data_IF_369475492181
#
_entry.id   IF_369475492181
#
_cell.length_a   1.000
_cell.length_b   1.000
_cell.length_c   1.000
_cell.angle_alpha   90.00
_cell.angle_beta   90.00
_cell.angle_gamma   90.00
#
_symmetry.space_group_name_H-M   'P 1'
#
loop_
_entity.id
_entity.type
_entity.pdbx_description
1 polymer ?
#
# COMPACT_ATOMS: atom_id res chain seq x y z
N UNK A 1 -49.10 -3.03 -32.67
CA UNK A 1 -47.86 -2.92 -31.58
C UNK A 1 -46.87 -3.81 -31.91
N UNK A 2 -45.97 -3.02 -32.39
CA UNK A 2 -44.56 -3.30 -32.73
C UNK A 2 -43.56 -3.86 -31.46
N UNK A 3 -43.40 -4.67 -31.12
CA UNK A 3 -42.50 -5.48 -30.54
C UNK A 3 -41.08 -4.86 -30.13
N UNK A 4 -40.82 -3.81 -30.69
CA UNK A 4 -39.30 -3.13 -30.42
C UNK A 4 -39.39 -2.02 -29.26
N UNK A 5 -41.08 -1.15 -29.17
CA UNK A 5 -40.77 -0.79 -27.74
C UNK A 5 -40.73 -1.33 -26.13
N UNK A 6 -40.84 -2.43 -26.34
CA UNK A 6 -40.73 -3.17 -24.98
C UNK A 6 -39.61 -3.36 -24.46
N UNK A 7 -38.40 -3.64 -25.10
CA UNK A 7 -37.41 -3.20 -24.68
C UNK A 7 -36.58 -1.68 -24.21
N UNK A 8 -37.37 -1.02 -24.58
CA UNK A 8 -36.82 0.62 -24.40
C UNK A 8 -36.81 1.07 -23.26
N UNK A 9 -38.22 0.08 -21.78
CA UNK A 9 -38.03 0.67 -20.83
C UNK A 9 -37.43 0.10 -19.63
N UNK A 10 -36.73 -1.48 -19.91
CA UNK A 10 -36.19 -2.02 -18.87
C UNK A 10 -34.66 -1.46 -18.27
N UNK A 11 -34.62 -0.24 -19.61
CA UNK A 11 -32.72 -0.46 -19.25
C UNK A 11 -32.22 1.12 -18.16
N UNK A 12 -33.81 1.24 -17.40
CA UNK A 12 -33.67 2.46 -16.51
C UNK A 12 -33.73 2.12 -15.31
N UNK A 13 -33.28 1.32 -14.47
CA UNK A 13 -33.34 0.47 -13.38
C UNK A 13 -31.60 0.44 -12.88
N UNK A 14 -30.92 1.10 -14.04
CA UNK A 14 -28.96 0.92 -13.65
C UNK A 14 -28.65 2.19 -12.92
N UNK A 15 -29.58 2.76 -12.22
CA UNK A 15 -28.69 4.06 -11.40
C UNK A 15 -29.15 3.60 -10.20
N UNK A 16 -28.58 2.57 -9.49
CA UNK A 16 -27.75 2.55 -8.28
C UNK A 16 -26.41 2.90 -7.85
N UNK A 17 -26.24 4.52 -8.20
CA UNK A 17 -25.45 5.38 -7.20
C UNK A 17 -25.05 4.45 -6.05
N UNK A 18 -24.11 3.66 -6.16
CA UNK A 18 -23.07 3.34 -5.00
C UNK A 18 -22.59 4.49 -4.78
N UNK A 19 -23.44 5.75 -3.73
CA UNK A 19 -22.77 6.63 -3.29
C UNK A 19 -21.85 6.00 -1.94
N UNK A 20 -20.96 5.18 -2.09
CA UNK A 20 -20.11 5.04 -1.22
C UNK A 20 -19.53 6.52 -0.26
N UNK A 21 -20.19 6.51 0.86
CA UNK A 21 -19.63 7.48 1.78
C UNK A 21 -18.55 6.94 2.11
N UNK A 22 -17.58 6.87 1.48
CA UNK A 22 -16.20 6.80 2.25
C UNK A 22 -16.05 7.49 3.60
N UNK A 23 -16.19 6.78 4.12
CA UNK A 23 -15.47 7.66 5.65
C UNK A 23 -14.60 8.67 5.59
N UNK A 24 -15.25 9.96 6.77
CA UNK A 24 -14.35 10.66 6.45
C UNK A 24 -12.80 10.77 6.50
N UNK A 25 -12.33 11.78 5.60
CA UNK A 25 -10.68 11.46 5.44
C UNK A 25 -10.13 10.77 6.25
N UNK A 26 -9.21 9.64 6.50
CA UNK A 26 -8.91 9.19 7.22
C UNK A 26 -7.63 10.21 7.40
N UNK A 27 -7.61 10.79 8.22
CA UNK A 27 -5.88 11.64 8.50
C UNK A 27 -4.87 10.20 8.63
N UNK A 28 -4.74 9.48 7.49
CA UNK A 28 -3.48 8.90 8.36
C UNK A 28 -1.89 9.25 8.20
N UNK A 29 -1.75 9.21 9.38
CA UNK A 29 -0.31 10.03 10.34
C UNK A 29 0.08 8.61 9.56
N UNK A 30 1.23 8.94 8.33
CA UNK A 30 2.25 8.16 8.16
C UNK A 30 3.86 8.29 8.96
N UNK A 31 3.87 8.95 9.97
CA UNK A 31 5.17 9.50 10.15
C UNK A 31 6.20 8.13 10.46
N UNK A 32 5.90 7.78 11.39
CA UNK A 32 6.45 6.10 11.58
C UNK A 32 6.71 5.41 10.64
N UNK A 33 6.16 5.06 9.54
CA UNK A 33 6.18 4.39 8.51
C UNK A 33 7.79 4.85 7.46
N UNK A 34 7.24 6.14 7.61
CA UNK A 34 7.92 6.82 6.68
C UNK A 34 9.33 6.69 7.43
N UNK A 35 9.44 7.31 8.46
CA UNK A 35 10.75 7.04 9.17
C UNK A 35 11.69 6.03 9.34
N UNK A 36 10.78 4.56 9.79
CA UNK A 36 11.06 3.29 9.42
C UNK A 36 11.52 2.85 7.93
N UNK A 37 10.72 2.85 7.38
CA UNK A 37 11.29 2.89 5.46
C UNK A 37 12.43 3.62 5.19
N UNK A 38 12.29 4.82 5.56
CA UNK A 38 13.70 5.47 5.55
C UNK A 38 14.81 5.48 5.98
N UNK A 39 14.54 4.78 7.42
CA UNK A 39 16.06 4.34 7.74
C UNK A 39 16.24 2.84 7.52
N UNK A 40 15.42 1.86 6.72
CA UNK A 40 15.70 0.83 5.75
C UNK A 40 16.29 1.51 3.99
N UNK A 41 15.99 2.15 3.62
CA UNK A 41 16.32 2.77 2.63
C UNK A 41 18.22 3.22 2.92
N UNK A 42 18.37 3.72 3.88
CA UNK A 42 19.60 4.58 3.97
C UNK A 42 21.21 3.25 4.66
N UNK A 43 20.29 2.03 5.46
CA UNK A 43 20.82 1.16 5.26
C UNK A 43 20.98 0.16 4.58
N UNK A 44 19.73 0.12 3.21
CA UNK A 44 20.26 -0.71 1.84
C UNK A 44 21.37 0.27 1.22
N UNK A 45 21.89 1.36 0.94
CA UNK A 45 22.34 2.58 0.34
C UNK A 45 23.65 1.85 0.44
N UNK A 46 23.94 1.70 2.19
CA UNK A 46 25.37 1.65 2.70
C UNK A 46 25.32 0.00 2.59
N UNK A 47 24.70 -0.74 1.66
CA UNK A 47 25.52 -2.22 1.64
C UNK A 47 25.26 -3.13 3.03
N UNK A 48 23.79 -2.61 3.92
CA UNK A 48 23.95 -3.33 5.17
C UNK A 48 22.58 -4.24 4.74
N UNK A 49 23.36 -5.45 4.56
CA UNK A 49 21.75 -6.25 4.19
C UNK A 49 21.26 -6.89 5.57
N UNK A 50 22.00 -6.72 7.14
CA UNK A 50 21.75 -7.66 7.83
C UNK A 50 20.72 -6.43 8.68
N UNK A 51 21.11 -4.69 8.97
CA UNK A 51 20.20 -3.91 9.32
C UNK A 51 19.15 -3.94 8.81
N UNK A 52 18.98 -3.88 7.49
CA UNK A 52 18.40 -3.63 6.38
C UNK A 52 17.03 -4.35 6.47
N UNK A 53 17.20 -5.77 6.57
CA UNK A 53 16.12 -6.66 6.31
C UNK A 53 15.51 -6.78 8.06
N UNK A 54 16.19 -6.16 9.38
CA UNK A 54 15.96 -5.53 10.36
C UNK A 54 14.98 -4.64 10.57
N UNK A 55 15.33 -3.17 9.71
CA UNK A 55 14.67 -2.27 9.31
C UNK A 55 13.30 -2.13 8.33
N UNK A 56 13.70 -3.06 7.81
CA UNK A 56 11.70 -3.55 6.78
C UNK A 56 11.35 -4.46 7.67
N UNK A 57 11.83 -5.17 8.87
CA UNK A 57 10.66 -5.94 9.73
C UNK A 57 10.25 -5.00 10.29
N UNK A 58 10.88 -3.98 10.81
CA UNK A 58 10.31 -2.95 11.94
C UNK A 58 9.38 -2.16 11.23
N UNK A 59 9.28 -1.60 9.77
CA UNK A 59 8.19 -0.65 9.07
C UNK A 59 7.56 -1.79 8.83
N UNK A 60 7.30 -2.99 8.97
CA UNK A 60 5.83 -4.10 8.74
C UNK A 60 5.22 -3.94 9.87
N UNK A 61 6.18 -4.18 11.18
CA UNK A 61 5.29 -4.33 11.87
C UNK A 61 4.28 -2.52 12.14
N UNK A 62 4.78 -1.66 12.06
CA UNK A 62 4.34 -0.33 11.92
C UNK A 62 3.32 -0.27 10.65
N UNK A 63 3.29 -1.02 9.66
CA UNK A 63 2.12 -1.36 8.99
C UNK A 63 1.29 -1.91 9.41
N UNK A 64 1.52 -3.13 10.39
CA UNK A 64 0.22 -4.25 10.92
C UNK A 64 -0.16 -3.25 12.11
N UNK A 65 0.40 -2.77 12.60
CA UNK A 65 -0.03 -1.33 13.89
C UNK A 65 -1.40 -0.63 13.19
N UNK A 66 -0.85 0.04 12.31
CA UNK A 66 -1.37 1.06 11.25
C UNK A 66 -2.83 0.59 10.91
N UNK A 67 -2.09 -0.92 10.02
CA UNK A 67 -4.10 -1.72 10.07
C UNK A 67 -4.51 -2.22 10.83
N UNK A 68 -4.54 -2.26 12.28
CA UNK A 68 -5.35 -2.32 13.55
C UNK A 68 -5.96 -1.04 13.55
N UNK A 69 -6.06 0.25 13.02
CA UNK A 69 -6.27 1.26 13.85
C UNK A 69 -7.16 1.52 12.58
N UNK A 70 -7.41 1.10 11.29
CA UNK A 70 -7.41 1.13 9.75
C UNK A 70 -6.77 0.75 8.63
N UNK A 71 -7.51 -0.31 7.88
CA UNK A 71 -6.52 -0.54 6.51
C UNK A 71 -7.27 0.11 5.69
N UNK A 72 -6.24 0.89 4.90
CA UNK A 72 -6.54 1.31 3.56
C UNK A 72 -5.62 0.72 2.56
N UNK A 73 -6.45 1.48 1.14
CA UNK A 73 -5.43 0.87 0.13
C UNK A 73 -4.10 1.41 0.13
N UNK A 74 -3.45 2.67 0.69
CA UNK A 74 -2.31 2.87 0.89
C UNK A 74 -1.28 2.05 1.53
N UNK A 75 -1.52 1.83 3.00
CA UNK A 75 -1.34 0.74 3.45
C UNK A 75 -0.96 -0.77 2.99
N UNK A 76 -2.16 -1.00 2.17
CA UNK A 76 -1.96 -2.59 1.25
C UNK A 76 -0.94 -2.87 0.61
N UNK A 77 -1.08 -1.06 -0.34
CA UNK A 77 -0.01 -0.96 -1.37
C UNK A 77 1.48 -1.16 -0.69
N UNK A 78 1.88 -0.37 0.38
CA UNK A 78 2.79 -0.18 1.11
C UNK A 78 3.61 -1.52 1.38
N UNK A 79 2.43 -2.24 2.49
CA UNK A 79 2.74 -3.72 3.25
C UNK A 79 3.46 -4.38 1.89
N UNK A 80 2.64 -5.33 0.76
CA UNK A 80 3.00 -5.18 -0.19
C UNK A 80 4.32 -4.92 -1.12
N UNK A 81 4.67 -3.85 -0.94
CA UNK A 81 6.36 -3.21 -1.75
C UNK A 81 7.13 -3.70 -0.30
N UNK A 82 6.82 -3.30 0.91
CA UNK A 82 8.26 -4.17 2.15
C UNK A 82 7.78 -5.43 2.06
N UNK A 83 6.99 -6.31 1.80
CA UNK A 83 7.27 -7.58 2.11
C UNK A 83 8.29 -8.13 0.67
N UNK A 84 7.90 -7.79 -0.68
CA UNK A 84 8.59 -7.67 -1.96
C UNK A 84 10.32 -7.15 -1.17
N UNK A 85 10.51 -5.93 -0.79
CA UNK A 85 11.38 -5.89 -0.35
C UNK A 85 12.02 -6.59 0.68
N UNK A 86 11.72 -7.37 1.32
CA UNK A 86 12.07 -8.16 2.46
C UNK A 86 12.61 -9.48 1.84
N UNK A 87 11.62 -9.74 0.36
CA UNK A 87 11.97 -11.07 -0.05
C UNK A 87 13.28 -10.47 -0.87
N UNK A 88 13.63 -9.77 -1.65
CA UNK A 88 14.33 -9.01 -2.44
C UNK A 88 15.94 -9.15 -1.34
N UNK A 89 15.56 -8.35 -0.27
CA UNK A 89 16.96 -8.57 0.31
C UNK A 89 17.29 -10.02 0.88
N UNK A 90 16.19 -10.54 1.45
CA UNK A 90 16.78 -12.34 1.54
C UNK A 90 17.52 -13.19 0.42
N UNK A 91 16.87 -12.68 -0.63
CA UNK A 91 17.75 -13.46 -1.98
C UNK A 91 19.09 -12.26 -2.36
N UNK A 92 19.59 -11.52 -1.80
CA UNK A 92 20.77 -10.97 -1.29
C UNK A 92 20.79 -9.66 -2.71
N UNK A 93 19.64 -9.50 -3.23
CA UNK A 93 19.30 -8.39 -4.50
C UNK A 93 19.03 -7.10 -3.66
N UNK A 94 20.23 -6.54 -2.92
CA UNK A 94 19.77 -5.87 -2.12
C UNK A 94 19.74 -4.58 -2.87
N UNK A 95 20.03 -4.00 -4.15
CA UNK A 95 19.92 -2.73 -4.60
C UNK A 95 18.35 -2.89 -4.92
N UNK A 96 17.66 -4.13 -5.75
CA UNK A 96 16.32 -4.24 -6.18
C UNK A 96 15.53 -4.06 -4.20
N UNK A 97 15.72 -4.34 -3.76
CA UNK A 97 15.35 -4.46 -2.05
C UNK A 97 15.22 -2.88 -1.99
N UNK A 98 15.76 -2.34 -2.51
CA UNK A 98 16.34 -0.89 -1.51
C UNK A 98 15.18 0.08 -2.23
N UNK A 99 14.91 -0.52 -3.73
CA UNK A 99 14.10 0.04 -4.71
C UNK A 99 13.18 -0.21 -4.65
N UNK A 100 12.40 -1.34 -3.82
CA UNK A 100 11.51 -1.65 -3.87
C UNK A 100 10.55 -0.45 -2.36
N UNK A 101 11.70 -0.38 -1.46
CA UNK A 101 11.29 0.65 -0.32
C UNK A 101 11.07 1.61 -0.50
N UNK A 102 12.00 2.82 -1.54
CA UNK A 102 11.76 3.63 -2.21
C UNK A 102 10.46 3.93 -2.44
N UNK A 103 9.85 2.97 -3.40
CA UNK A 103 8.93 2.65 -3.95
C UNK A 103 7.30 2.45 -2.97
N UNK A 104 7.96 1.98 -1.55
CA UNK A 104 7.04 2.25 -0.59
C UNK A 104 6.91 3.68 -0.20
N UNK A 105 7.70 4.01 0.34
CA UNK A 105 7.82 5.47 0.53
C UNK A 105 6.79 6.30 -0.09
N UNK A 106 6.85 5.79 -1.80
CA UNK A 106 6.77 7.44 -2.90
C UNK A 106 4.62 6.69 -2.39
N UNK A 107 4.13 5.63 -2.14
CA UNK A 107 2.50 5.58 -1.64
C UNK A 107 2.19 6.45 -0.84
N UNK A 108 3.02 7.01 0.14
CA UNK A 108 2.61 7.70 1.52
C UNK A 108 2.88 8.81 2.04
N UNK A 109 4.43 9.37 1.39
CA UNK A 109 5.03 10.36 1.15
C UNK A 109 4.19 11.78 0.52
#
# INVERSE_FOLDING_TARGET
MTMKSLFAFLTLLFSINFAYAVGEPMNENFTDLINAATQSVELGKQGNSEGFLTSVDAALDVVKEQKMKGDSPKLQRVSTKLKNAKKLGKEGKLSEATVAVEEALAVIK
#
